data_IF_928472415932
#
_entry.id   IF_928472415932
#
_cell.length_a   1.000
_cell.length_b   1.000
_cell.length_c   1.000
_cell.angle_alpha   90.00
_cell.angle_beta   90.00
_cell.angle_gamma   90.00
#
_symmetry.space_group_name_H-M   'P 1'
#
loop_
_entity.id
_entity.type
_entity.pdbx_description
1 polymer ?
#
# COMPACT_ATOMS: atom_id res chain seq x y z
N UNK A 1 16.98 13.36 -20.38
CA UNK A 1 16.80 13.40 -18.96
C UNK A 1 16.53 15.02 -18.31
N UNK A 2 15.81 14.64 -16.87
CA UNK A 2 14.81 14.83 -16.68
C UNK A 2 14.90 15.59 -15.25
N UNK A 3 15.01 16.76 -14.62
CA UNK A 3 15.58 17.29 -13.80
C UNK A 3 13.79 18.09 -13.00
N UNK A 4 14.13 17.05 -11.65
CA UNK A 4 12.84 17.32 -10.64
C UNK A 4 12.57 19.00 -10.74
N UNK A 5 11.26 19.47 -11.47
CA UNK A 5 11.38 20.76 -11.23
C UNK A 5 10.85 21.30 -10.14
N UNK A 6 11.12 20.26 -8.82
CA UNK A 6 10.73 21.35 -7.72
C UNK A 6 11.86 21.06 -6.39
N UNK A 7 12.83 20.39 -7.28
CA UNK A 7 14.35 20.02 -6.48
C UNK A 7 15.26 21.03 -6.84
N UNK A 8 15.31 21.17 -8.04
CA UNK A 8 16.51 21.25 -8.99
C UNK A 8 17.95 20.93 -9.13
N UNK A 9 17.21 19.39 -8.30
CA UNK A 9 18.32 18.32 -8.62
C UNK A 9 18.06 17.14 -9.31
N UNK A 10 19.70 16.59 -9.62
CA UNK A 10 19.16 15.10 -10.55
C UNK A 10 18.48 14.48 -9.76
N UNK A 11 17.19 13.60 -10.36
CA UNK A 11 16.27 13.11 -9.66
C UNK A 11 15.01 12.86 -10.41
N UNK A 12 15.26 11.72 -10.71
CA UNK A 12 14.08 10.77 -11.50
C UNK A 12 12.42 11.06 -11.07
N UNK A 13 11.80 11.56 -11.28
CA UNK A 13 10.38 11.07 -10.91
C UNK A 13 9.49 11.26 -12.27
N UNK A 14 8.50 9.82 -12.48
CA UNK A 14 7.62 9.36 -13.61
C UNK A 14 6.47 9.53 -12.92
N UNK A 15 5.21 10.08 -13.59
CA UNK A 15 3.74 10.66 -13.57
C UNK A 15 3.45 9.60 -14.91
N UNK A 16 2.47 8.89 -14.29
CA UNK A 16 1.18 8.39 -15.45
C UNK A 16 -0.07 8.71 -14.59
N UNK A 17 -0.94 9.26 -15.81
CA UNK A 17 -2.00 9.75 -16.11
C UNK A 17 -2.30 11.05 -15.44
N UNK A 18 -3.28 11.40 -15.01
CA UNK A 18 -3.48 12.89 -14.75
C UNK A 18 -3.76 13.09 -13.35
N UNK A 19 -3.02 13.71 -12.61
CA UNK A 19 -3.34 14.44 -11.24
C UNK A 19 -5.31 14.77 -10.80
N UNK A 20 -5.52 13.87 -10.04
CA UNK A 20 -6.84 13.96 -9.35
C UNK A 20 -8.12 14.03 -10.41
N UNK A 21 -7.48 14.06 -12.10
CA UNK A 21 -8.43 14.08 -13.23
C UNK A 21 -8.79 12.21 -13.39
N UNK A 22 -7.42 11.50 -12.93
CA UNK A 22 -8.02 10.22 -13.32
C UNK A 22 -8.13 9.61 -12.19
N UNK A 23 -8.99 8.33 -12.73
CA UNK A 23 -9.61 7.46 -11.46
C UNK A 23 -7.50 6.31 -11.09
N UNK A 24 -6.96 6.52 -11.56
CA UNK A 24 -5.57 5.94 -11.06
C UNK A 24 -4.18 7.14 -11.58
N UNK A 25 -3.46 7.70 -10.63
CA UNK A 25 -2.79 9.13 -10.93
C UNK A 25 -1.24 8.21 -10.27
N UNK A 26 -0.42 7.68 -11.24
CA UNK A 26 0.91 6.62 -10.41
C UNK A 26 2.08 7.89 -10.54
N UNK A 27 2.91 7.62 -9.68
CA UNK A 27 4.14 8.43 -9.13
C UNK A 27 5.24 7.30 -9.00
N UNK A 28 6.19 7.30 -9.95
CA UNK A 28 7.41 6.78 -9.38
C UNK A 28 8.66 7.65 -9.39
N UNK A 29 9.46 7.91 -7.91
CA UNK A 29 10.41 8.70 -7.58
C UNK A 29 11.24 8.41 -6.56
N UNK A 30 12.93 9.19 -7.27
CA UNK A 30 13.58 9.45 -6.13
C UNK A 30 13.14 9.39 -4.65
N UNK A 31 12.37 9.26 -3.59
CA UNK A 31 12.24 9.16 -2.13
C UNK A 31 13.56 9.64 -1.38
N UNK A 32 14.49 9.32 -1.54
CA UNK A 32 15.81 9.38 -0.81
C UNK A 32 16.64 11.30 -1.01
N UNK A 33 15.96 11.39 -2.66
CA UNK A 33 16.43 12.72 -3.07
C UNK A 33 15.36 14.02 -2.70
N UNK A 34 13.99 13.28 -2.38
CA UNK A 34 12.77 14.19 -1.63
C UNK A 34 12.83 14.16 -0.62
N UNK A 35 13.71 13.79 0.31
CA UNK A 35 13.44 13.92 1.67
C UNK A 35 14.66 14.57 1.89
N UNK A 36 16.06 14.62 1.41
CA UNK A 36 17.33 14.95 1.67
C UNK A 36 18.23 14.28 2.31
N UNK A 37 18.94 15.65 2.94
CA UNK A 37 20.44 15.59 4.08
C UNK A 37 19.24 14.29 4.73
N UNK A 38 18.52 14.08 5.92
CA UNK A 38 18.03 13.24 6.50
C UNK A 38 17.44 11.76 6.21
N UNK A 39 18.01 11.50 5.03
CA UNK A 39 17.86 10.12 4.38
C UNK A 39 18.18 9.21 5.51
N UNK A 40 18.15 8.26 6.06
CA UNK A 40 18.94 7.24 6.76
C UNK A 40 19.10 6.43 5.61
N UNK A 41 18.54 6.47 4.70
CA UNK A 41 18.82 4.87 3.58
C UNK A 41 19.27 5.63 2.49
N UNK A 42 20.67 4.47 2.04
CA UNK A 42 21.50 5.07 0.53
C UNK A 42 20.53 4.82 -0.73
N UNK A 43 19.50 3.85 -0.59
CA UNK A 43 18.39 3.98 -1.89
C UNK A 43 17.21 3.90 -0.99
N UNK A 44 16.06 5.02 -1.95
CA UNK A 44 14.78 4.89 -1.28
C UNK A 44 14.29 5.55 -2.57
N UNK A 45 13.59 4.55 -3.09
CA UNK A 45 12.59 4.70 -4.20
C UNK A 45 11.12 4.56 -3.72
N UNK A 46 10.39 5.26 -4.31
CA UNK A 46 8.83 5.50 -4.31
C UNK A 46 7.97 4.94 -5.18
N UNK A 47 7.46 3.91 -5.44
CA UNK A 47 6.08 4.01 -6.10
C UNK A 47 4.97 4.34 -5.45
N UNK A 48 3.83 4.98 -5.80
CA UNK A 48 2.92 5.26 -5.34
C UNK A 48 1.55 5.13 -6.22
N UNK A 49 0.54 4.66 -5.68
CA UNK A 49 -1.01 4.50 -6.39
C UNK A 49 -1.82 5.88 -6.10
N UNK A 50 -2.25 6.93 -6.38
CA UNK A 50 -3.26 7.77 -6.05
C UNK A 50 -4.59 7.30 -6.79
N UNK A 51 -5.09 6.34 -5.96
CA UNK A 51 -6.65 6.19 -6.59
C UNK A 51 -7.46 7.02 -6.40
N UNK A 52 -8.63 7.59 -6.65
CA UNK A 52 -9.59 8.77 -7.16
C UNK A 52 -10.90 7.93 -7.70
N UNK A 53 -11.90 8.43 -7.62
CA UNK A 53 -13.49 8.40 -7.62
C UNK A 53 -13.66 6.87 -7.61
N UNK A 54 -14.58 6.60 -8.48
CA UNK A 54 -14.86 4.81 -8.67
C UNK A 54 -13.29 4.16 -8.55
N UNK A 55 -12.48 4.24 -8.82
CA UNK A 55 -11.30 3.54 -8.40
C UNK A 55 -10.70 3.06 -6.99
N UNK A 56 -11.26 4.47 -5.90
CA UNK A 56 -10.82 4.74 -4.78
C UNK A 56 -12.06 3.68 -4.48
N UNK A 57 -13.33 4.08 -4.40
CA UNK A 57 -14.18 3.12 -4.29
C UNK A 57 -14.16 2.11 -4.34
N UNK A 58 -13.89 1.40 -5.71
CA UNK A 58 -13.73 0.17 -5.62
C UNK A 58 -12.30 -0.82 -5.12
N UNK A 59 -11.66 0.46 -4.66
CA UNK A 59 -10.65 -0.41 -4.10
C UNK A 59 -10.89 -0.32 -2.06
N UNK A 60 -11.93 0.56 -1.97
CA UNK A 60 -12.42 0.51 0.01
C UNK A 60 -13.46 -0.37 -0.05
N UNK A 61 -14.36 0.03 -1.27
CA UNK A 61 -15.50 -0.63 -0.91
C UNK A 61 -15.91 -1.83 -2.08
N UNK A 62 -15.79 -2.49 -1.97
CA UNK A 62 -16.09 -3.97 -2.89
C UNK A 62 -17.89 -4.13 -3.40
N UNK A 63 -18.28 -3.71 -3.09
CA UNK A 63 -19.71 -3.59 -3.21
C UNK A 63 -20.25 -3.60 -4.74
N UNK A 64 -19.29 -2.87 -5.64
CA UNK A 64 -19.74 -2.36 -6.93
C UNK A 64 -19.56 -3.20 -7.85
N UNK A 65 -20.94 -3.52 -8.97
CA UNK A 65 -20.46 -4.46 -9.45
C UNK A 65 -20.61 -4.44 -11.07
N UNK A 66 -18.96 -4.87 -11.45
CA UNK A 66 -17.72 -4.57 -12.02
C UNK A 66 -17.54 -5.62 -13.05
N UNK A 67 -17.94 -5.53 -14.12
CA UNK A 67 -17.78 -6.48 -15.26
C UNK A 67 -16.05 -6.68 -15.28
N UNK A 68 -16.44 -7.94 -15.27
CA UNK A 68 -15.04 -8.71 -14.98
C UNK A 68 -13.64 -8.78 -16.43
N UNK A 69 -14.47 -8.82 -17.33
CA UNK A 69 -13.74 -8.67 -18.51
C UNK A 69 -13.16 -7.41 -19.18
N UNK A 70 -14.30 -6.19 -18.90
CA UNK A 70 -14.43 -4.95 -19.57
C UNK A 70 -13.58 -3.89 -18.29
N UNK A 71 -13.71 -4.16 -17.16
CA UNK A 71 -13.69 -3.15 -16.39
C UNK A 71 -14.95 -2.15 -15.93
N UNK A 72 -16.18 -2.25 -16.73
CA UNK A 72 -17.11 -0.94 -16.14
C UNK A 72 -17.97 -1.40 -15.15
N UNK A 73 -18.29 -0.42 -14.87
CA UNK A 73 -19.27 -0.60 -13.25
C UNK A 73 -20.81 -0.54 -13.62
N UNK A 74 -21.36 -1.54 -13.64
CA UNK A 74 -22.76 -1.39 -13.65
C UNK A 74 -23.35 -0.82 -12.83
N UNK A 75 -24.49 -0.12 -12.61
CA UNK A 75 -24.88 0.44 -11.48
C UNK A 75 -26.51 -0.31 -11.50
N UNK A 76 -26.89 -1.63 -12.45
CA UNK A 76 -28.09 -2.36 -11.79
C UNK A 76 -27.81 -3.67 -11.11
N UNK A 77 -28.77 -3.28 -10.01
CA UNK A 77 -29.17 -4.71 -8.90
C UNK A 77 -29.58 -5.73 -9.58
N UNK A 78 -30.33 -5.69 -11.01
CA UNK A 78 -31.03 -7.33 -11.20
C UNK A 78 -29.62 -8.16 -12.31
N UNK A 79 -28.50 -7.55 -12.13
CA UNK A 79 -27.48 -8.00 -12.90
C UNK A 79 -25.87 -8.04 -12.03
N UNK A 80 -26.19 -8.60 -10.88
CA UNK A 80 -25.08 -9.05 -9.83
C UNK A 80 -24.02 -9.91 -10.38
N UNK A 81 -23.14 -9.69 -11.39
CA UNK A 81 -21.97 -10.70 -11.53
C UNK A 81 -21.49 -11.55 -10.69
N UNK A 82 -21.78 -12.17 -10.28
CA UNK A 82 -20.85 -13.72 -9.60
C UNK A 82 -19.80 -13.49 -9.32
N UNK A 83 -18.62 -12.44 -9.71
CA UNK A 83 -16.95 -12.57 -9.70
C UNK A 83 -16.55 -13.17 -8.64
N UNK A 84 -15.97 -14.49 -8.95
CA UNK A 84 -15.15 -15.21 -8.14
C UNK A 84 -14.03 -14.65 -8.18
N UNK A 85 -13.76 -13.38 -8.87
CA UNK A 85 -12.45 -12.82 -8.65
C UNK A 85 -12.54 -11.36 -7.89
N UNK A 86 -13.86 -11.32 -7.68
CA UNK A 86 -13.78 -9.79 -6.72
C UNK A 86 -13.39 -9.80 -5.39
N UNK A 87 -12.20 -9.51 -5.26
CA UNK A 87 -10.98 -9.68 -4.29
C UNK A 87 -11.76 -8.66 -2.81
N UNK A 88 -12.00 -9.55 -2.14
CA UNK A 88 -12.42 -9.04 -0.70
C UNK A 88 -11.44 -8.37 -0.29
N UNK A 89 -11.66 -7.22 0.79
CA UNK A 89 -10.60 -6.28 1.36
C UNK A 89 -9.22 -7.18 1.40
N UNK A 90 -8.94 -8.00 2.20
CA UNK A 90 -7.91 -8.80 2.69
C UNK A 90 -7.40 -9.76 1.25
N UNK A 91 -8.08 -9.67 0.49
CA UNK A 91 -7.28 -10.08 -0.92
C UNK A 91 -6.69 -9.17 -2.12
N UNK A 92 -6.39 -7.95 -1.61
CA UNK A 92 -6.09 -6.53 -1.85
C UNK A 92 -4.87 -6.93 -1.80
N UNK A 93 -3.61 -6.57 -2.15
CA UNK A 93 -2.14 -6.10 -2.13
C UNK A 93 -1.79 -5.32 -2.96
N UNK A 94 -0.80 -4.40 -2.67
CA UNK A 94 -0.14 -3.56 -3.26
C UNK A 94 0.35 -4.30 -4.65
N UNK A 95 1.28 -5.23 -4.71
CA UNK A 95 1.65 -6.50 -6.12
C UNK A 95 0.49 -6.38 -7.05
N UNK A 96 -1.07 -6.80 -6.35
CA UNK A 96 -1.87 -6.87 -7.33
C UNK A 96 -2.79 -5.45 -7.80
N UNK A 97 -2.52 -4.70 -7.17
CA UNK A 97 -3.21 -3.40 -7.96
C UNK A 97 -2.01 -2.55 -8.66
N UNK A 98 -0.50 -2.73 -8.06
CA UNK A 98 0.31 -2.34 -9.23
C UNK A 98 0.57 -2.98 -10.59
N UNK A 99 -0.27 -3.79 -10.38
CA UNK A 99 0.61 -4.98 -11.57
C UNK A 99 -1.20 -4.94 -12.33
N UNK A 100 -2.10 -4.29 -12.18
CA UNK A 100 -3.36 -3.91 -12.97
C UNK A 100 -3.23 -2.29 -13.27
N UNK A 101 -2.57 -1.84 -12.87
CA UNK A 101 -2.39 -0.16 -13.50
C UNK A 101 -1.28 -0.06 -14.54
N UNK A 102 -0.58 -0.69 -14.20
CA UNK A 102 1.00 -0.56 -14.17
C UNK A 102 1.63 -1.75 -14.82
N UNK A 103 1.71 -2.00 -15.89
CA UNK A 103 2.70 -3.19 -16.64
C UNK A 103 3.95 -2.22 -17.63
N UNK A 104 4.99 -2.92 -16.78
CA UNK A 104 6.18 -2.76 -18.02
C UNK A 104 6.48 -3.55 -18.81
N UNK A 105 6.96 -3.86 -19.92
CA UNK A 105 6.32 -4.94 -21.03
C UNK A 105 7.95 -4.81 -22.12
N UNK A 106 8.54 -5.70 -22.05
CA UNK A 106 9.49 -6.24 -23.27
C UNK A 106 9.46 -5.55 -24.21
N UNK A 107 9.84 -5.14 -25.41
CA UNK A 107 10.13 -4.73 -26.62
C UNK A 107 9.75 -6.52 -27.31
N UNK A 108 9.03 -6.79 -28.20
CA UNK A 108 9.11 -8.15 -28.69
C UNK A 108 9.10 -7.78 -30.58
N UNK A 109 9.98 -8.83 -30.81
CA UNK A 109 10.27 -8.70 -32.31
C UNK A 109 10.23 -10.30 -32.84
N UNK A 110 9.47 -9.96 -34.52
CA UNK A 110 9.44 -10.94 -34.93
C UNK A 110 10.54 -10.84 -36.88
N UNK A 111 10.73 -11.75 -37.42
CA UNK A 111 11.75 -11.52 -38.35
C UNK A 111 10.69 -11.32 -39.54
N UNK A 112 10.67 -10.13 -40.41
CA UNK A 112 10.51 -10.43 -41.43
C UNK A 112 11.07 -10.49 -42.89
N UNK A 113 10.72 -10.62 -43.45
CA UNK A 113 11.36 -10.74 -44.82
C UNK A 113 10.94 -9.73 -46.19
N UNK A 114 11.67 -8.75 -46.47
CA UNK A 114 11.50 -7.89 -47.56
C UNK A 114 11.87 -8.78 -49.11
N UNK A 115 10.81 -8.95 -49.88
CA UNK A 115 10.74 -9.46 -51.11
C UNK A 115 11.32 -8.54 -52.38
N UNK A 116 11.14 -6.80 -51.99
CA UNK A 116 11.56 -6.21 -52.89
C UNK A 116 13.50 -6.08 -52.93
N UNK A 117 14.07 -6.17 -51.65
CA UNK A 117 15.33 -5.89 -51.56
C UNK A 117 16.45 -7.15 -50.64
N UNK A 118 15.51 -7.93 -51.33
CA UNK A 118 16.07 -9.30 -50.94
C UNK A 118 16.45 -9.54 -49.67
N UNK A 119 16.38 -9.06 -47.86
CA UNK A 119 17.03 -9.01 -46.88
C UNK A 119 15.89 -9.69 -45.85
N UNK A 120 16.08 -9.75 -44.40
CA UNK A 120 15.58 -10.32 -43.41
C UNK A 120 15.62 -8.70 -42.25
N UNK A 121 14.79 -8.87 -41.70
CA UNK A 121 14.34 -7.39 -40.78
C UNK A 121 13.82 -7.61 -39.67
N UNK A 122 14.19 -7.16 -38.22
CA UNK A 122 13.05 -7.35 -37.44
C UNK A 122 12.23 -6.22 -37.37
N UNK A 123 11.03 -7.07 -37.19
CA UNK A 123 9.45 -6.42 -36.96
C UNK A 123 9.32 -6.31 -35.55
N UNK A 124 8.34 -5.27 -35.14
CA UNK A 124 7.98 -5.03 -33.24
C UNK A 124 6.57 -6.17 -33.72
N UNK A 125 5.91 -6.55 -33.12
CA UNK A 125 4.40 -7.65 -32.85
C UNK A 125 4.13 -6.61 -32.28
N UNK A 126 2.77 -6.41 -32.19
CA UNK A 126 1.67 -5.68 -31.44
C UNK A 126 2.11 -6.11 -29.75
N UNK A 127 1.98 -4.61 -28.80
CA UNK A 127 2.15 -4.57 -27.90
C UNK A 127 1.71 -5.58 -26.97
N UNK A 128 0.52 -6.07 -27.16
CA UNK A 128 -0.37 -7.06 -26.56
C UNK A 128 0.23 -8.25 -26.29
N UNK A 129 1.25 -8.60 -27.31
CA UNK A 129 2.04 -9.60 -26.83
C UNK A 129 3.28 -9.69 -26.32
N UNK A 130 3.97 -8.37 -25.88
CA UNK A 130 5.32 -8.39 -25.44
C UNK A 130 5.31 -8.89 -23.86
N UNK A 131 5.61 -9.45 -23.66
CA UNK A 131 5.64 -10.24 -22.08
C UNK A 131 6.45 -9.42 -21.45
N UNK A 132 6.01 -9.44 -19.95
CA UNK A 132 5.95 -8.33 -18.81
C UNK A 132 7.56 -8.66 -18.58
N UNK A 133 8.43 -7.57 -18.03
CA UNK A 133 9.41 -7.48 -17.68
C UNK A 133 9.85 -8.06 -16.41
N UNK A 134 11.06 -9.20 -16.57
CA UNK A 134 11.41 -9.94 -15.20
C UNK A 134 11.32 -9.27 -13.82
N UNK A 135 12.07 -7.91 -14.15
CA UNK A 135 12.46 -7.28 -13.39
C UNK A 135 11.09 -6.93 -12.35
N UNK A 136 9.90 -6.56 -12.87
CA UNK A 136 8.87 -5.56 -12.39
C UNK A 136 8.17 -7.12 -11.74
N UNK A 137 7.78 -7.92 -12.75
CA UNK A 137 7.30 -9.44 -11.61
C UNK A 137 8.31 -9.52 -10.67
N UNK A 138 9.51 -9.50 -10.59
CA UNK A 138 10.35 -9.45 -9.44
C UNK A 138 9.89 -8.93 -8.32
N UNK A 139 10.12 -7.35 -8.72
CA UNK A 139 9.78 -5.91 -7.62
C UNK A 139 8.78 -6.34 -6.83
N UNK A 140 7.23 -6.53 -7.80
CA UNK A 140 6.30 -6.89 -6.89
C UNK A 140 6.13 -7.85 -6.23
N UNK A 141 6.83 -9.24 -6.29
CA UNK A 141 6.47 -10.32 -5.65
C UNK A 141 7.26 -9.81 -4.27
N UNK A 142 8.33 -9.03 -3.97
CA UNK A 142 9.24 -8.79 -2.98
C UNK A 142 8.18 -8.10 -1.96
N UNK A 143 6.80 -7.69 -2.19
CA UNK A 143 5.53 -7.11 -1.13
C UNK A 143 4.61 -8.43 -1.08
N UNK A 144 4.43 -9.38 -1.92
CA UNK A 144 3.83 -10.76 -1.51
C UNK A 144 3.49 -11.23 -0.37
N UNK A 145 2.86 -10.62 0.34
CA UNK A 145 2.77 -10.96 2.17
C UNK A 145 2.40 -9.40 3.23
N UNK A 146 2.96 -8.51 2.04
CA UNK A 146 2.53 -7.02 3.10
C UNK A 146 1.57 -6.84 3.15
N UNK A 147 0.53 -6.71 3.94
CA UNK A 147 -0.50 -7.03 4.60
C UNK A 147 -0.53 -4.88 4.31
N UNK A 148 -1.67 -4.62 3.71
CA UNK A 148 -2.41 -3.00 4.05
C UNK A 148 -2.72 -2.89 5.00
N UNK A 149 -1.97 -2.36 6.31
CA UNK A 149 -2.95 -2.92 7.60
C UNK A 149 -3.42 -1.39 7.58
N UNK A 150 -5.08 -1.29 7.91
CA UNK A 150 -5.44 -0.28 9.15
C UNK A 150 -4.48 0.34 9.77
N UNK A 151 -4.09 1.24 10.29
CA UNK A 151 -3.50 1.64 11.00
C UNK A 151 -3.62 1.26 12.30
N UNK A 152 -2.77 0.21 13.43
CA UNK A 152 -2.81 -0.72 14.11
C UNK A 152 -3.61 0.80 15.21
N UNK A 153 -4.72 0.16 15.55
CA UNK A 153 -5.21 0.97 16.65
C UNK A 153 -3.91 1.59 17.96
N UNK A 154 -3.25 2.25 17.67
CA UNK A 154 -2.50 2.61 18.92
C UNK A 154 -3.29 2.91 19.59
N UNK A 155 -3.20 1.77 20.82
CA UNK A 155 -4.17 1.93 22.00
C UNK A 155 -3.71 3.19 22.52
N UNK A 156 -4.43 4.06 22.39
CA UNK A 156 -4.67 5.79 22.75
C UNK A 156 -4.15 5.73 24.41
N UNK A 157 -3.91 7.10 25.11
CA UNK A 157 -4.40 7.24 26.83
C UNK A 157 -6.19 6.94 27.24
N UNK A 158 -6.69 7.15 25.82
CA UNK A 158 -8.43 7.09 26.06
C UNK A 158 -8.84 5.38 26.61
N UNK A 159 -8.66 4.96 25.61
CA UNK A 159 -8.82 3.70 25.22
C UNK A 159 -7.81 2.40 26.69
N UNK A 160 -6.77 3.01 27.38
CA UNK A 160 -6.17 2.94 28.65
C UNK A 160 -7.25 3.32 29.52
N UNK A 161 -7.89 4.75 29.73
CA UNK A 161 -8.48 4.57 31.11
C UNK A 161 -9.27 3.82 30.85
N UNK A 162 -10.52 4.02 30.02
CA UNK A 162 -11.33 3.39 29.38
C UNK A 162 -11.24 2.10 30.24
N UNK A 163 -10.59 1.07 29.76
CA UNK A 163 -10.31 -0.08 30.49
C UNK A 163 -10.04 -0.18 31.83
N UNK A 164 -8.95 0.62 32.31
CA UNK A 164 -9.33 0.54 33.51
C UNK A 164 -10.43 0.99 34.88
N UNK A 165 -10.81 1.66 34.43
CA UNK A 165 -12.53 2.16 34.64
C UNK A 165 -13.41 1.28 34.53
N UNK A 166 -13.69 0.36 33.35
CA UNK A 166 -14.77 -0.69 33.03
C UNK A 166 -14.18 -1.86 33.30
N UNK A 167 -12.98 -2.43 33.59
CA UNK A 167 -12.75 -3.98 33.62
C UNK A 167 -11.95 -3.93 34.80
N UNK A 168 -11.06 -3.10 35.46
CA UNK A 168 -9.87 -2.95 36.18
C UNK A 168 -10.46 -2.44 37.49
N UNK A 169 -10.82 -1.79 38.23
CA UNK A 169 -11.73 -0.51 38.87
C UNK A 169 -12.13 -1.58 40.23
N UNK A 170 -13.37 -3.03 39.34
CA UNK A 170 -13.75 -3.26 40.88
C UNK A 170 -12.23 -4.52 41.45
N UNK A 171 -11.33 -4.94 40.49
CA UNK A 171 -10.51 -6.08 41.37
C UNK A 171 -9.27 -4.82 42.59
N UNK A 172 -9.43 -3.70 41.66
CA UNK A 172 -8.30 -2.62 41.93
C UNK A 172 -9.13 -1.97 43.20
N UNK A 173 -10.43 -1.98 43.51
CA UNK A 173 -10.71 -1.96 45.08
C UNK A 173 -11.15 -2.85 45.88
N UNK A 174 -11.06 -4.13 45.46
CA UNK A 174 -11.14 -5.14 46.04
C UNK A 174 -9.53 -5.49 46.93
N UNK A 175 -8.86 -5.08 45.89
CA UNK A 175 -6.94 -5.51 46.53
C UNK A 175 -6.55 -4.12 47.29
N UNK A 176 -7.88 -3.32 47.33
CA UNK A 176 -7.13 -1.93 47.81
C UNK A 176 -7.73 -1.86 49.52
N UNK A 177 -8.84 -2.94 49.93
CA UNK A 177 -9.31 -3.10 51.18
C UNK A 177 -8.54 -4.01 51.73
N UNK A 178 -8.22 -5.20 50.58
CA UNK A 178 -7.54 -5.98 51.63
C UNK A 178 -5.44 -5.74 52.17
N UNK A 179 -5.68 -5.19 50.94
CA UNK A 179 -3.83 -4.61 51.30
C UNK A 179 -3.58 -3.64 51.48
N UNK A 180 -4.82 -2.42 51.30
CA UNK A 180 -4.55 -0.97 52.15
C UNK A 180 -3.88 -0.06 50.89
N UNK A 181 -3.14 1.29 51.06
CA UNK A 181 -2.33 1.70 50.01
C UNK A 181 -1.36 1.30 49.36
N UNK A 182 -0.67 0.41 50.25
CA UNK A 182 1.03 0.09 50.17
C UNK A 182 0.41 -1.13 48.43
N UNK A 183 -0.74 -1.31 48.00
CA UNK A 183 -0.74 -2.27 46.87
C UNK A 183 -0.29 -1.56 45.88
N UNK A 184 -0.65 -0.18 45.75
CA UNK A 184 -0.72 0.85 44.60
C UNK A 184 0.95 0.92 44.26
N UNK A 185 1.03 1.03 45.73
CA UNK A 185 2.81 1.19 45.46
C UNK A 185 4.17 -0.02 44.55
N UNK A 186 3.30 -1.47 45.18
CA UNK A 186 3.83 -2.42 44.97
C UNK A 186 3.53 -2.61 43.14
N UNK A 187 2.31 -2.56 42.87
CA UNK A 187 1.65 -2.34 41.52
C UNK A 187 2.50 -1.40 40.71
N UNK A 188 2.71 -0.19 40.73
CA UNK A 188 3.66 0.66 40.30
C UNK A 188 5.16 0.24 39.89
N UNK A 189 5.73 -0.32 40.88
CA UNK A 189 6.89 -0.72 40.97
C UNK A 189 6.73 -1.90 40.56
N UNK A 190 6.12 -3.05 39.91
CA UNK A 190 5.81 -4.03 38.77
C UNK A 190 5.62 -3.27 37.68
N UNK A 191 4.80 -2.36 37.32
CA UNK A 191 4.73 -1.75 36.01
C UNK A 191 5.85 -1.05 35.44
N UNK A 192 6.40 -0.27 35.99
CA UNK A 192 7.66 0.82 35.67
C UNK A 192 8.35 0.16 34.85
N UNK A 193 8.84 -1.10 35.41
CA UNK A 193 10.09 -1.74 34.45
C UNK A 193 9.12 -2.15 32.91
N UNK A 194 8.02 -2.92 33.01
CA UNK A 194 7.04 -3.39 32.00
C UNK A 194 6.91 -1.70 30.83
N UNK A 195 6.35 -0.73 31.35
CA UNK A 195 6.57 0.87 30.66
C UNK A 195 7.82 0.62 29.80
N UNK A 196 9.25 0.66 30.54
CA UNK A 196 10.54 1.15 30.19
C UNK A 196 10.92 -0.10 28.87
N UNK A 197 10.64 -1.43 29.01
CA UNK A 197 10.52 -1.80 27.67
C UNK A 197 9.45 -2.07 26.93
N UNK A 198 8.63 -1.72 26.81
CA UNK A 198 7.62 -1.30 25.91
C UNK A 198 7.56 0.03 25.44
N UNK A 199 8.10 0.10 24.19
CA UNK A 199 8.23 0.92 23.31
C UNK A 199 6.79 1.78 22.70
N UNK A 200 5.38 0.93 23.22
CA UNK A 200 4.30 1.44 22.71
C UNK A 200 3.94 2.47 23.88
N UNK A 201 4.48 2.57 25.11
CA UNK A 201 3.81 2.53 25.99
C UNK A 201 4.51 3.97 26.34
N UNK A 202 6.09 3.79 25.95
CA UNK A 202 6.53 5.08 25.98
C UNK A 202 6.49 6.41 25.15
N UNK A 203 5.94 5.54 23.77
CA UNK A 203 5.33 6.84 22.97
C UNK A 203 4.07 7.63 23.08
N UNK A 204 3.46 7.39 24.02
CA UNK A 204 2.03 7.66 24.44
C UNK A 204 2.67 8.76 25.60
N UNK A 205 3.39 9.44 25.76
CA UNK A 205 3.78 9.84 27.42
C UNK A 205 5.35 10.72 26.79
#
# INVERSE_FOLDING_TARGET
MFVDPKLGKMGHTVYVGAFRKSNCFVRIYDKKLQVGPECAWPIWNRLEFQLNHDAADQYCNPTWNVDPETGEISNSWENLFSDPRRARFEDRSFPKTAFYYLKFLEPSYTEKYDEDFDFYYLGTIHKRYWPVCSWWTKFLNTSVGEKIGLPRHETGLQEIDDWLNEQVSGAIYLMSKVHGREYFDKLKQKGEPKFERNKKYQNLV
#
